data_IF_323490604933
#
_entry.id   IF_323490604933
#
_cell.length_a   1.000
_cell.length_b   1.000
_cell.length_c   1.000
_cell.angle_alpha   90.00
_cell.angle_beta   90.00
_cell.angle_gamma   90.00
#
_symmetry.space_group_name_H-M   'P 1'
#
loop_
_entity.id
_entity.type
_entity.pdbx_description
1 polymer ?
#
# COMPACT_ATOMS: atom_id res chain seq x y z
N UNK A 1 17.54 -13.36 -23.32
CA UNK A 1 17.94 -14.67 -22.49
C UNK A 1 17.42 -15.14 -21.58
N UNK A 2 16.41 -16.17 -21.87
CA UNK A 2 15.69 -16.71 -20.20
C UNK A 2 16.33 -18.14 -19.72
N UNK A 3 15.68 -17.84 -18.64
CA UNK A 3 15.90 -19.16 -17.63
C UNK A 3 14.99 -20.38 -18.42
N UNK A 4 15.91 -21.43 -17.91
CA UNK A 4 15.62 -22.87 -17.94
C UNK A 4 14.55 -22.84 -16.53
N UNK A 5 13.66 -23.57 -16.68
CA UNK A 5 12.60 -24.43 -15.43
C UNK A 5 13.78 -24.02 -14.01
N UNK A 6 14.63 -25.23 -14.51
CA UNK A 6 15.67 -25.65 -13.15
C UNK A 6 16.48 -23.83 -12.78
N UNK A 7 16.71 -23.10 -13.75
CA UNK A 7 16.99 -21.72 -13.11
C UNK A 7 16.54 -21.21 -12.37
N UNK A 8 15.25 -21.21 -13.40
CA UNK A 8 14.15 -20.07 -12.45
C UNK A 8 13.76 -20.65 -10.68
N UNK A 9 13.55 -22.29 -10.63
CA UNK A 9 13.92 -22.81 -9.42
C UNK A 9 14.91 -22.51 -8.55
N UNK A 10 16.16 -22.73 -9.37
CA UNK A 10 16.93 -22.47 -8.75
C UNK A 10 17.73 -20.57 -7.98
N UNK A 11 17.26 -19.97 -8.69
CA UNK A 11 17.34 -18.34 -8.08
C UNK A 11 16.33 -18.06 -7.40
N UNK A 12 14.95 -19.21 -7.35
CA UNK A 12 14.00 -18.48 -6.19
C UNK A 12 14.33 -18.84 -4.89
N UNK A 13 15.65 -20.22 -5.20
CA UNK A 13 15.72 -20.86 -3.81
C UNK A 13 17.12 -20.10 -3.39
N UNK A 14 18.22 -19.45 -4.75
CA UNK A 14 19.43 -18.43 -4.07
C UNK A 14 18.55 -17.14 -3.16
N UNK A 15 17.20 -16.26 -3.89
CA UNK A 15 17.09 -15.47 -3.31
C UNK A 15 16.64 -15.69 -1.98
N UNK A 16 16.31 -16.60 -1.14
CA UNK A 16 15.49 -17.23 -0.29
C UNK A 16 17.22 -16.97 0.46
N UNK A 17 17.62 -18.16 0.63
CA UNK A 17 19.49 -18.20 0.94
C UNK A 17 20.16 -16.81 1.53
N UNK A 18 19.73 -15.64 0.20
CA UNK A 18 20.45 -14.37 0.41
C UNK A 18 19.70 -13.46 1.34
N UNK A 19 18.10 -13.58 1.60
CA UNK A 19 17.37 -12.84 2.39
C UNK A 19 17.61 -13.13 3.73
N UNK A 20 17.47 -14.64 3.56
CA UNK A 20 18.22 -15.27 5.45
C UNK A 20 19.61 -14.73 5.77
N UNK A 21 20.32 -14.65 5.27
CA UNK A 21 21.58 -14.24 5.32
C UNK A 21 21.49 -12.56 5.83
N UNK A 22 20.83 -11.93 4.64
CA UNK A 22 20.50 -10.59 5.55
C UNK A 22 19.95 -10.36 6.26
N UNK A 23 19.10 -11.35 7.03
CA UNK A 23 18.38 -11.35 8.29
C UNK A 23 19.47 -11.20 9.15
N UNK A 24 19.48 -12.59 9.46
CA UNK A 24 20.67 -13.54 10.15
C UNK A 24 21.85 -11.70 10.27
N UNK A 25 22.07 -11.19 9.60
CA UNK A 25 23.34 -10.09 9.56
C UNK A 25 22.86 -8.62 10.23
N UNK A 26 21.11 -8.47 9.95
CA UNK A 26 20.68 -6.94 10.49
C UNK A 26 20.45 -7.60 12.10
N UNK A 27 19.33 -9.02 12.60
CA UNK A 27 19.43 -9.25 13.56
C UNK A 27 20.63 -9.58 14.82
N UNK A 28 22.07 -9.64 14.01
CA UNK A 28 22.94 -9.17 14.96
C UNK A 28 23.42 -8.18 15.27
N UNK A 29 22.99 -7.11 13.97
CA UNK A 29 23.30 -5.75 14.35
C UNK A 29 22.19 -5.05 15.61
N UNK A 30 21.07 -5.23 14.95
CA UNK A 30 20.26 -5.01 16.49
C UNK A 30 20.45 -5.39 17.42
N UNK A 31 21.03 -6.59 17.81
CA UNK A 31 21.39 -7.07 19.22
C UNK A 31 22.67 -6.39 19.52
N UNK A 32 23.69 -6.18 18.95
CA UNK A 32 24.96 -4.82 18.86
C UNK A 32 24.30 -3.44 19.71
N UNK A 33 23.44 -3.22 19.13
CA UNK A 33 23.09 -1.56 19.14
C UNK A 33 21.51 -2.04 20.08
N UNK A 34 21.76 -2.90 21.10
CA UNK A 34 20.81 -3.09 22.54
C UNK A 34 19.75 -3.72 22.39
N UNK A 35 19.30 -3.83 20.89
CA UNK A 35 17.78 -4.43 20.65
C UNK A 35 17.47 -5.53 21.16
N UNK A 36 16.35 -6.33 21.69
CA UNK A 36 16.09 -8.22 21.66
C UNK A 36 15.31 -8.61 20.87
N UNK A 37 14.83 -7.89 19.89
CA UNK A 37 13.82 -8.41 19.26
C UNK A 37 14.27 -7.26 17.31
N UNK A 38 13.58 -7.91 16.79
CA UNK A 38 13.15 -6.21 15.67
C UNK A 38 11.53 -7.56 14.45
N UNK A 39 11.35 -6.31 15.04
CA UNK A 39 9.81 -6.44 13.96
C UNK A 39 9.63 -5.51 12.77
N UNK A 40 9.77 -6.92 11.60
CA UNK A 40 9.81 -6.24 10.17
C UNK A 40 8.37 -5.69 9.34
N UNK A 41 7.89 -5.25 9.05
CA UNK A 41 6.71 -4.25 8.99
C UNK A 41 6.76 -4.02 7.35
N UNK A 42 6.07 -4.75 6.74
CA UNK A 42 5.45 -4.11 5.16
C UNK A 42 4.52 -3.08 5.10
N UNK A 43 5.08 -2.24 3.88
CA UNK A 43 3.70 -1.45 3.64
C UNK A 43 3.39 -1.56 2.39
N UNK A 44 2.10 -1.66 1.75
CA UNK A 44 1.86 -1.56 0.02
C UNK A 44 0.99 -0.27 0.06
N UNK A 45 1.02 -0.57 -1.44
CA UNK A 45 0.09 0.65 -1.87
C UNK A 45 0.28 2.42 -1.26
N UNK A 46 1.62 2.66 -0.89
CA UNK A 46 1.67 4.27 -0.76
C UNK A 46 1.22 4.38 0.80
N UNK A 47 0.37 3.82 1.33
CA UNK A 47 -0.12 3.58 2.69
C UNK A 47 1.13 4.37 3.83
N UNK A 48 0.84 5.84 3.71
CA UNK A 48 1.34 6.49 4.83
C UNK A 48 0.28 6.22 5.37
N UNK A 49 0.43 5.25 6.78
CA UNK A 49 -1.11 5.48 7.66
C UNK A 49 -0.92 6.90 8.70
N UNK A 50 -2.12 7.92 8.65
CA UNK A 50 -2.40 8.83 9.35
C UNK A 50 -1.61 8.63 10.52
N UNK A 51 -1.73 7.69 10.91
CA UNK A 51 -1.87 6.55 12.24
C UNK A 51 -0.53 6.14 12.98
N UNK A 52 0.65 6.07 12.21
CA UNK A 52 2.00 5.38 11.82
C UNK A 52 2.41 5.59 13.37
N UNK A 53 2.59 7.51 12.91
CA UNK A 53 3.45 8.20 14.16
C UNK A 53 3.13 8.01 15.56
N UNK A 54 1.48 7.60 15.91
CA UNK A 54 1.09 7.17 17.23
C UNK A 54 1.20 5.83 17.23
N UNK A 55 0.45 4.98 16.52
CA UNK A 55 1.47 3.41 16.80
C UNK A 55 3.03 3.48 17.00
N UNK A 56 3.64 4.23 16.35
CA UNK A 56 5.14 4.26 16.62
C UNK A 56 5.84 4.32 17.86
N UNK A 57 4.89 5.53 18.49
CA UNK A 57 5.21 5.89 19.42
C UNK A 57 5.12 5.02 21.04
N UNK A 58 3.64 4.37 20.50
CA UNK A 58 3.13 3.10 21.41
C UNK A 58 4.12 2.02 21.43
N UNK A 59 4.69 1.64 20.43
CA UNK A 59 5.43 0.63 20.35
C UNK A 59 6.78 1.06 21.19
N UNK A 60 7.14 2.37 21.03
CA UNK A 60 8.56 2.47 21.67
C UNK A 60 8.57 2.99 23.15
N UNK A 61 7.20 2.85 23.48
CA UNK A 61 6.99 3.17 24.99
C UNK A 61 6.61 1.96 25.48
N UNK A 62 5.48 1.04 24.97
CA UNK A 62 5.47 -0.52 25.23
C UNK A 62 6.53 -1.84 24.56
N UNK A 63 7.38 -1.04 24.28
CA UNK A 63 8.38 -2.47 23.50
C UNK A 63 9.56 -1.45 23.46
N UNK A 64 10.25 -0.89 24.43
CA UNK A 64 11.64 -0.04 23.42
C UNK A 64 12.68 -0.85 22.89
N UNK A 65 12.80 -2.14 23.75
CA UNK A 65 14.11 -3.23 23.25
C UNK A 65 13.57 -4.28 21.80
N UNK A 66 12.57 -3.53 20.99
CA UNK A 66 12.10 -4.14 19.74
C UNK A 66 12.72 -3.21 18.79
N UNK A 67 13.38 -3.54 17.89
CA UNK A 67 13.82 -2.52 16.74
C UNK A 67 12.45 -2.88 15.51
N UNK A 68 11.83 -1.78 15.31
CA UNK A 68 11.06 -1.91 14.30
C UNK A 68 11.76 -1.39 12.79
N UNK A 69 11.54 -2.32 11.54
CA UNK A 69 11.53 -1.78 10.12
C UNK A 69 10.13 -1.69 9.57
N UNK A 70 10.68 -0.89 8.27
CA UNK A 70 9.50 -0.75 7.65
C UNK A 70 10.06 -0.92 6.00
N UNK A 71 9.49 -1.58 5.41
CA UNK A 71 9.67 -2.19 4.11
C UNK A 71 8.20 -1.65 3.14
N UNK A 72 8.82 -0.72 2.30
CA UNK A 72 7.54 0.10 1.20
C UNK A 72 7.89 -1.29 -0.06
N UNK A 73 6.71 -1.99 -0.30
CA UNK A 73 6.71 -2.60 -0.87
C UNK A 73 5.57 -2.88 -2.09
N UNK A 74 5.15 -3.37 -3.25
CA UNK A 74 4.00 -4.04 -3.66
C UNK A 74 3.25 -5.05 -2.97
N UNK A 75 2.00 -4.95 -2.87
CA UNK A 75 0.75 -5.71 -2.39
C UNK A 75 1.02 -7.11 -2.52
N UNK A 76 1.70 -7.38 -3.95
CA UNK A 76 2.00 -8.80 -4.39
C UNK A 76 3.50 -8.87 -4.16
N UNK A 77 4.45 -8.50 -3.63
CA UNK A 77 5.70 -8.43 -2.73
C UNK A 77 5.59 -9.02 -1.10
N UNK A 78 4.51 -7.87 -1.02
CA UNK A 78 4.20 -7.89 0.52
C UNK A 78 3.38 -9.44 0.97
N UNK A 79 2.62 -9.90 -0.05
CA UNK A 79 2.28 -11.22 0.53
C UNK A 79 3.58 -12.25 0.29
N UNK A 80 3.98 -12.11 -0.94
CA UNK A 80 5.24 -13.18 -1.42
C UNK A 80 5.86 -12.99 0.13
N UNK A 81 6.29 -11.89 0.46
CA UNK A 81 7.54 -11.99 1.51
C UNK A 81 6.76 -12.04 2.96
N UNK A 82 5.57 -12.35 3.52
CA UNK A 82 5.18 -12.85 4.65
C UNK A 82 4.91 -14.78 4.17
N UNK A 83 4.97 -14.91 3.22
CA UNK A 83 4.91 -16.08 3.32
C UNK A 83 6.35 -17.11 3.25
N UNK A 84 7.27 -15.79 2.72
CA UNK A 84 8.46 -16.66 2.81
C UNK A 84 9.49 -16.33 3.93
N UNK A 85 9.02 -15.56 4.96
CA UNK A 85 9.01 -15.23 6.60
C UNK A 85 10.11 -13.68 6.36
N UNK A 86 9.99 -12.98 4.99
CA UNK A 86 10.95 -11.77 4.99
C UNK A 86 9.76 -10.84 6.15
N UNK A 87 8.49 -10.67 5.98
CA UNK A 87 8.37 -9.50 6.85
C UNK A 87 7.51 -10.38 7.76
N UNK A 88 6.90 -9.88 9.22
CA UNK A 88 6.13 -10.04 10.11
C UNK A 88 4.79 -9.82 10.35
N UNK A 89 4.65 -8.63 9.70
CA UNK A 89 3.28 -8.04 9.38
C UNK A 89 2.98 -7.21 8.19
N UNK A 90 2.16 -6.88 7.26
CA UNK A 90 2.01 -6.14 6.81
C UNK A 90 0.68 -5.13 6.96
N UNK A 91 0.79 -3.95 5.97
CA UNK A 91 -0.07 -3.22 6.33
C UNK A 91 -0.69 -3.38 5.17
N UNK A 92 -1.98 -3.00 4.50
CA UNK A 92 -2.52 -2.94 3.11
C UNK A 92 -3.83 -2.70 3.08
N UNK A 93 -4.44 -2.20 1.81
CA UNK A 93 -5.52 -1.50 1.62
C UNK A 93 -6.50 -2.70 1.00
N UNK A 94 -6.14 -3.69 0.82
CA UNK A 94 -7.07 -5.07 0.81
C UNK A 94 -6.96 -5.99 1.44
N UNK A 95 -8.01 -6.98 1.57
CA UNK A 95 -8.40 -7.89 2.57
C UNK A 95 -7.97 -9.54 1.33
N UNK A 96 -7.74 -9.31 0.46
CA UNK A 96 -7.46 -10.02 -0.43
C UNK A 96 -5.83 -10.63 -0.36
N UNK A 97 -5.80 -11.59 0.23
CA UNK A 97 -4.17 -11.88 0.22
C UNK A 97 -3.98 -13.47 0.24
N UNK A 98 -4.95 -13.84 -0.42
CA UNK A 98 -5.09 -15.40 -0.53
C UNK A 98 -4.45 -16.36 1.07
N UNK A 99 -4.73 -17.51 0.76
CA UNK A 99 -4.46 -18.46 2.19
C UNK A 99 -3.41 -18.30 2.73
N UNK A 100 -3.21 -18.39 4.07
CA UNK A 100 -2.51 -18.62 4.99
C UNK A 100 -1.95 -17.59 5.43
N UNK A 101 -2.51 -16.42 5.22
CA UNK A 101 -2.16 -14.98 5.74
C UNK A 101 -3.65 -14.75 6.39
N UNK A 102 -3.73 -14.34 7.77
CA UNK A 102 -4.56 -13.98 8.59
C UNK A 102 -4.54 -12.09 8.38
N UNK A 103 -5.92 -11.55 7.98
CA UNK A 103 -6.06 -10.44 7.81
C UNK A 103 -6.81 -9.81 9.03
N UNK A 104 -6.76 -8.70 9.66
CA UNK A 104 -7.15 -8.32 10.95
C UNK A 104 -7.75 -6.68 10.34
N UNK A 105 -8.11 -5.93 10.69
CA UNK A 105 -8.43 -4.46 10.61
C UNK A 105 -8.18 -3.82 11.01
N UNK A 106 -7.05 -2.99 10.59
CA UNK A 106 -6.34 -2.77 11.89
C UNK A 106 -6.94 -0.79 12.06
N UNK A 107 -7.65 -0.19 10.85
CA UNK A 107 -8.62 0.78 11.39
C UNK A 107 -9.39 0.81 9.60
N UNK A 108 -10.28 2.12 10.09
CA UNK A 108 -11.44 2.65 8.24
C UNK A 108 -10.71 3.81 7.85
N UNK A 109 -10.34 4.29 6.72
CA UNK A 109 -10.21 6.14 6.31
C UNK A 109 -11.85 5.63 5.26
N UNK A 110 -11.36 7.01 5.46
CA UNK A 110 -12.75 7.41 3.71
C UNK A 110 -12.43 7.54 3.18
N UNK A 111 -12.50 6.99 1.84
CA UNK A 111 -12.17 7.80 0.43
C UNK A 111 -12.63 8.69 0.23
N UNK A 112 -11.55 9.55 -0.12
CA UNK A 112 -11.73 11.10 -0.75
C UNK A 112 -11.51 11.32 -2.00
N UNK A 113 -12.21 12.50 -2.24
CA UNK A 113 -12.33 13.34 -3.83
C UNK A 113 -11.34 14.24 -3.82
N UNK A 114 -10.33 14.30 -4.57
CA UNK A 114 -9.71 15.66 -4.81
C UNK A 114 -10.38 16.00 -5.92
N UNK A 115 -10.43 17.66 -5.65
CA UNK A 115 -11.58 18.51 -6.71
C UNK A 115 -10.62 19.58 -6.43
N UNK A 116 -10.60 20.36 -7.86
CA UNK A 116 -10.31 21.44 -7.99
C UNK A 116 -10.90 22.67 -7.33
N UNK A 117 -9.97 23.64 -6.81
CA UNK A 117 -10.63 25.04 -6.22
C UNK A 117 -11.81 25.19 -7.08
N UNK A 118 -12.86 26.08 -6.78
CA UNK A 118 -14.29 26.35 -7.20
C UNK A 118 -14.45 25.07 -7.95
N UNK A 119 -14.79 24.22 -7.85
CA UNK A 119 -15.27 22.98 -8.29
C UNK A 119 -16.88 22.66 -7.85
N UNK A 120 -17.85 22.28 -8.77
CA UNK A 120 -19.56 22.19 -7.95
C UNK A 120 -19.30 21.29 -6.94
N UNK A 121 -18.75 20.25 -7.14
CA UNK A 121 -18.61 18.90 -5.82
C UNK A 121 -18.44 19.57 -4.72
N UNK A 122 -17.60 20.56 -4.78
CA UNK A 122 -17.34 21.32 -3.01
C UNK A 122 -18.24 21.56 -2.55
N UNK A 123 -19.60 21.98 -3.08
CA UNK A 123 -20.67 22.06 -2.46
C UNK A 123 -20.99 20.41 -1.58
N UNK A 124 -21.22 19.85 -2.01
CA UNK A 124 -21.30 18.36 -1.61
C UNK A 124 -20.17 17.94 -0.08
N UNK A 125 -20.74 18.16 0.46
CA UNK A 125 -20.11 16.84 2.17
C UNK A 125 -19.89 15.40 1.75
N UNK A 126 -20.46 15.08 0.92
CA UNK A 126 -20.50 13.46 0.22
C UNK A 126 -20.99 13.41 -0.98
N UNK A 127 -19.81 13.22 -1.74
CA UNK A 127 -20.00 13.67 -3.12
C UNK A 127 -21.01 11.87 -3.23
N UNK A 128 -21.82 11.81 -3.92
CA UNK A 128 -22.31 11.12 -4.88
C UNK A 128 -21.98 10.15 -5.87
N UNK A 129 -21.97 9.10 -6.15
CA UNK A 129 -20.92 8.00 -6.95
C UNK A 129 -21.50 8.52 -8.05
N UNK A 130 -22.54 8.73 -8.68
CA UNK A 130 -23.50 8.88 -9.72
C UNK A 130 -22.88 10.88 -10.31
N UNK A 131 -22.48 11.53 -9.51
CA UNK A 131 -22.38 12.54 -9.45
C UNK A 131 -20.69 12.87 -9.73
N UNK A 132 -20.12 12.70 -9.10
CA UNK A 132 -18.36 11.50 -9.47
C UNK A 132 -18.20 11.37 -10.40
N UNK A 133 -19.24 10.22 -10.96
CA UNK A 133 -19.05 9.74 -12.58
C UNK A 133 -19.48 10.37 -13.77
N UNK A 134 -19.57 11.81 -13.44
CA UNK A 134 -19.62 12.38 -14.43
C UNK A 134 -18.75 13.61 -14.94
N UNK A 135 -17.40 13.35 -13.71
CA UNK A 135 -16.17 14.04 -14.32
C UNK A 135 -15.40 13.12 -14.64
N UNK A 136 -14.17 13.47 -15.45
CA UNK A 136 -12.74 12.58 -15.68
C UNK A 136 -12.38 12.22 -14.30
N UNK A 137 -11.54 11.34 -14.26
CA UNK A 137 -10.73 10.87 -13.15
C UNK A 137 -9.47 10.54 -13.12
N UNK A 138 -8.91 11.11 -12.44
CA UNK A 138 -7.18 10.06 -12.49
C UNK A 138 -6.73 9.15 -10.98
N UNK A 139 -6.89 8.10 -10.98
CA UNK A 139 -6.77 7.12 -10.50
C UNK A 139 -5.17 6.66 -9.80
N UNK A 140 -4.92 6.07 -8.92
CA UNK A 140 -3.17 5.48 -9.32
C UNK A 140 -3.37 3.95 -10.25
N UNK A 141 -2.42 4.23 -10.16
CA UNK A 141 -1.41 2.66 -11.31
C UNK A 141 -2.01 1.64 -10.54
N UNK A 142 -2.58 0.35 -11.17
CA UNK A 142 -2.85 -0.75 -10.19
C UNK A 142 -1.29 -1.57 -10.35
N UNK A 143 -0.40 -0.69 -10.92
CA UNK A 143 0.92 -1.70 -11.07
C UNK A 143 1.86 -0.94 -9.64
N UNK A 144 1.26 0.00 -9.59
CA UNK A 144 2.42 0.92 -8.21
C UNK A 144 1.23 0.51 -6.76
N UNK A 145 -0.04 0.67 -7.06
CA UNK A 145 -1.22 0.73 -5.84
C UNK A 145 -1.96 0.07 -5.87
N UNK A 146 -1.77 -1.73 -6.20
CA UNK A 146 -2.17 -2.62 -6.18
C UNK A 146 -3.81 -2.84 -5.44
N UNK A 147 -3.86 -2.55 -4.09
CA UNK A 147 -4.89 -2.47 -3.17
C UNK A 147 -5.52 -1.43 -3.04
N UNK A 148 -4.77 -0.29 -3.22
CA UNK A 148 -5.85 0.74 -3.09
C UNK A 148 -6.64 1.04 -4.61
N UNK A 149 -5.95 0.28 -6.13
CA UNK A 149 -6.68 0.20 -7.40
C UNK A 149 -8.02 -0.60 -7.10
N UNK A 150 -7.89 -2.47 -6.58
CA UNK A 150 -9.10 -2.49 -6.36
C UNK A 150 -9.92 -2.08 -5.51
N UNK A 151 -9.64 -1.59 -4.46
CA UNK A 151 -10.63 -1.11 -3.46
C UNK A 151 -11.57 0.45 -4.14
N UNK A 152 -10.42 1.11 -4.54
CA UNK A 152 -11.66 2.29 -5.78
C UNK A 152 -12.30 1.12 -7.07
N UNK A 153 -11.91 0.42 -7.46
CA UNK A 153 -12.34 -0.59 -8.60
C UNK A 153 -14.11 -1.02 -8.04
N UNK A 154 -13.94 -1.59 -7.22
CA UNK A 154 -15.13 -2.11 -6.41
C UNK A 154 -16.09 -1.05 -5.74
N UNK A 155 -15.48 0.12 -5.27
CA UNK A 155 -16.40 1.14 -5.52
C UNK A 155 -16.95 1.70 -6.74
N UNK A 156 -16.36 2.09 -7.69
CA UNK A 156 -16.36 2.43 -8.80
C UNK A 156 -17.64 1.69 -9.63
N UNK A 157 -17.28 -0.17 -9.46
CA UNK A 157 -18.25 -1.07 -10.35
C UNK A 157 -19.95 -1.08 -9.36
N UNK A 158 -20.18 -0.08 -8.05
CA UNK A 158 -21.20 -0.40 -7.30
C UNK A 158 -22.41 1.07 -8.39
N UNK A 159 -21.48 1.80 -9.15
CA UNK A 159 -22.92 2.85 -10.20
C UNK A 159 -23.05 1.49 -11.14
N UNK A 160 -24.05 2.25 -11.88
CA UNK A 160 -24.59 2.02 -13.56
C UNK A 160 -23.87 2.76 -14.43
N UNK A 161 -22.91 3.49 -14.44
CA UNK A 161 -22.42 4.48 -15.19
C UNK A 161 -20.42 3.82 -14.88
N UNK A 162 -19.96 3.63 -16.09
CA UNK A 162 -18.77 3.42 -16.11
C UNK A 162 -17.86 4.54 -16.16
N UNK A 163 -16.69 4.70 -15.28
CA UNK A 163 -15.71 6.37 -15.33
C UNK A 163 -15.15 6.55 -16.24
N UNK A 164 -15.17 7.25 -16.39
CA UNK A 164 -14.19 7.97 -17.64
C UNK A 164 -13.11 8.41 -16.75
N UNK A 165 -12.33 7.70 -17.17
CA UNK A 165 -10.54 7.53 -16.32
C UNK A 165 -9.38 8.48 -17.89
N UNK A 166 -8.97 9.51 -17.15
CA UNK A 166 -8.81 10.64 -17.76
C UNK A 166 -7.27 10.33 -17.94
N UNK A 167 -6.91 9.34 -16.39
CA UNK A 167 -4.90 9.49 -16.74
C UNK A 167 -4.47 8.16 -15.18
N UNK A 168 -3.80 7.40 -15.58
CA UNK A 168 -3.26 6.68 -14.32
C UNK A 168 -1.84 7.17 -13.84
N UNK A 169 -1.82 6.99 -12.83
CA UNK A 169 -0.66 7.61 -12.12
C UNK A 169 0.23 7.08 -11.01
N UNK A 170 1.35 7.00 -10.82
CA UNK A 170 2.10 6.53 -9.61
C UNK A 170 2.52 6.77 -8.62
N UNK A 171 2.11 8.27 -8.10
CA UNK A 171 2.23 8.87 -7.07
C UNK A 171 0.83 9.87 -6.88
N UNK A 172 0.92 10.16 -5.26
CA UNK A 172 -0.46 10.85 -5.01
C UNK A 172 0.35 12.52 -5.45
N UNK A 173 1.45 12.81 -5.62
CA UNK A 173 1.86 14.05 -5.72
C UNK A 173 1.45 14.33 -7.36
N UNK A 174 2.13 13.13 -8.58
CA UNK A 174 1.04 14.35 -9.27
C UNK A 174 -0.03 13.86 -9.78
N UNK A 175 -1.22 13.01 -8.73
CA UNK A 175 -2.55 13.46 -8.73
C UNK A 175 -3.06 14.30 -8.29
N UNK A 176 -2.36 15.13 -7.22
CA UNK A 176 -2.73 16.32 -6.99
C UNK A 176 -2.34 17.31 -7.80
N UNK A 177 -1.18 17.47 -8.79
CA UNK A 177 -1.23 18.09 -9.53
C UNK A 177 -1.47 18.28 -10.65
N UNK A 178 -2.66 17.66 -11.28
CA UNK A 178 -3.46 17.35 -12.20
C UNK A 178 -4.80 17.81 -11.82
N UNK A 179 -5.15 16.90 -10.59
CA UNK A 179 -6.44 17.72 -10.01
C UNK A 179 -6.30 19.21 -9.81
N UNK A 180 -5.11 19.72 -9.01
CA UNK A 180 -5.11 21.44 -8.69
C UNK A 180 -5.22 22.21 -10.18
N UNK A 181 -4.73 21.45 -11.43
CA UNK A 181 -4.77 21.92 -12.83
C UNK A 181 -5.82 22.33 -13.48
N UNK A 182 -6.76 21.23 -12.85
CA UNK A 182 -8.33 21.50 -13.07
C UNK A 182 -8.52 20.23 -14.54
N UNK A 183 -7.46 19.41 -14.45
CA UNK A 183 -7.35 18.13 -15.31
C UNK A 183 -8.09 16.84 -15.19
N UNK A 184 -8.81 16.65 -13.76
CA UNK A 184 -9.68 15.74 -13.73
C UNK A 184 -10.14 15.76 -11.94
N UNK A 185 -10.74 15.29 -11.54
CA UNK A 185 -10.82 14.37 -9.98
C UNK A 185 -10.21 13.33 -9.81
N UNK A 186 -9.49 13.36 -8.39
CA UNK A 186 -8.61 12.23 -8.06
C UNK A 186 -9.43 11.39 -6.84
N UNK A 187 -9.11 10.18 -6.51
CA UNK A 187 -9.65 9.34 -5.77
C UNK A 187 -8.51 9.01 -5.10
N UNK A 188 -8.43 9.39 -3.82
CA UNK A 188 -7.21 8.92 -2.83
C UNK A 188 -7.64 8.01 -0.95
N UNK A 189 -7.49 6.94 -0.48
CA UNK A 189 -7.75 7.12 0.67
C UNK A 189 -6.45 6.86 2.03
#
# INVERSE_FOLDING_TARGET
TRLTHAGTLFLEHVRRVFAALEQARESVKAAANGFHGQLRVALSDGITPSRLPTLLALCRQEEPEVEIRFFEVSLSQQIKGLHDDLYDVGFAQSDEVGDGIVTLPAWSDALMVAVPARHPLLAHKRIPLDELLRYPLVLCDPQVCEGHAKHVERVLRRADMEPLIAERVATCDLMMALVSAGFALGLAG
#
